data_IF_567995173027
#
_entry.id   IF_567995173027
#
_cell.length_a   1.000
_cell.length_b   1.000
_cell.length_c   1.000
_cell.angle_alpha   90.00
_cell.angle_beta   90.00
_cell.angle_gamma   90.00
#
_symmetry.space_group_name_H-M   'P 1'
#
loop_
_entity.id
_entity.type
_entity.pdbx_description
1 polymer ?
#
# COMPACT_ATOMS: atom_id res chain seq x y z
N UNK A 1 -0.85 -10.42 -11.33
CA UNK A 1 -1.32 -12.00 -11.58
C UNK A 1 -0.65 -12.98 -11.52
N UNK A 2 0.02 -13.50 -11.78
CA UNK A 2 1.32 -14.25 -11.75
C UNK A 2 2.03 -14.20 -10.06
N UNK A 3 2.46 -12.92 -9.81
CA UNK A 3 3.22 -12.93 -8.35
C UNK A 3 2.15 -13.48 -7.72
N UNK A 4 0.23 -13.36 -7.66
CA UNK A 4 -0.47 -14.00 -6.46
C UNK A 4 -0.42 -15.28 -6.84
N UNK A 5 -0.46 -15.70 -7.94
CA UNK A 5 -0.49 -17.05 -8.36
C UNK A 5 0.63 -18.07 -7.66
N UNK A 6 2.15 -17.45 -8.42
CA UNK A 6 2.95 -17.99 -7.52
C UNK A 6 2.88 -18.39 -5.88
N UNK A 7 2.44 -17.21 -5.23
CA UNK A 7 2.36 -17.11 -4.11
C UNK A 7 1.55 -17.91 -3.67
N UNK A 8 0.31 -18.30 -4.17
CA UNK A 8 -0.98 -19.54 -3.81
C UNK A 8 -0.16 -20.66 -3.87
N UNK A 9 1.12 -21.01 -5.20
CA UNK A 9 1.65 -22.07 -5.33
C UNK A 9 2.88 -22.89 -4.13
N UNK A 10 3.06 -21.45 -3.42
CA UNK A 10 3.71 -22.13 -1.81
C UNK A 10 3.02 -23.00 -1.11
N UNK A 11 1.67 -23.08 -1.18
CA UNK A 11 1.03 -23.73 -0.29
C UNK A 11 0.25 -25.32 -0.56
N UNK A 12 1.48 -25.78 0.49
CA UNK A 12 0.59 -27.81 -0.11
C UNK A 12 -0.88 -27.68 -1.03
N UNK A 13 -0.82 -28.34 -1.38
CA UNK A 13 -1.80 -28.82 -2.17
C UNK A 13 -2.85 -29.81 -1.41
N UNK A 14 -1.99 -30.17 -0.21
CA UNK A 14 -3.14 -30.75 1.34
C UNK A 14 -4.17 -29.96 1.55
N UNK A 15 -3.88 -28.57 1.52
CA UNK A 15 -4.66 -27.91 1.83
C UNK A 15 -5.98 -27.16 0.95
N UNK A 16 -6.38 -27.31 -0.04
CA UNK A 16 -7.19 -27.11 -0.69
C UNK A 16 -8.31 -28.34 0.12
N UNK A 17 -8.44 -29.14 0.32
CA UNK A 17 -9.30 -30.17 1.28
C UNK A 17 -9.38 -30.00 2.83
N UNK A 18 -8.30 -29.40 3.38
CA UNK A 18 -8.31 -29.12 4.97
C UNK A 18 -9.27 -28.19 5.29
N UNK A 19 -10.01 -28.55 6.64
CA UNK A 19 -10.86 -28.09 7.56
C UNK A 19 -10.31 -26.57 7.63
N UNK A 20 -9.07 -26.67 8.42
CA UNK A 20 -8.24 -25.72 8.68
C UNK A 20 -7.26 -25.11 8.01
N UNK A 21 -7.12 -23.68 7.80
CA UNK A 21 -6.57 -23.53 6.65
C UNK A 21 -5.66 -21.96 7.36
N UNK A 22 -4.09 -21.65 6.66
CA UNK A 22 -4.15 -20.35 7.20
C UNK A 22 -4.31 -19.30 7.00
N UNK A 23 -4.35 -18.60 7.13
CA UNK A 23 -4.96 -16.47 7.19
C UNK A 23 -4.62 -16.34 5.66
N UNK A 24 -3.27 -16.81 5.65
CA UNK A 24 -2.54 -16.28 4.20
C UNK A 24 -3.25 -16.47 3.14
N UNK A 25 -4.00 -17.26 2.80
CA UNK A 25 -4.96 -18.79 1.85
C UNK A 25 -6.28 -17.30 1.73
N UNK A 26 -6.71 -16.46 2.78
CA UNK A 26 -7.79 -15.62 2.37
C UNK A 26 -7.86 -14.23 2.01
N UNK A 27 -8.43 -13.74 1.87
CA UNK A 27 -8.43 -12.00 0.84
C UNK A 27 -7.51 -11.29 1.66
N UNK A 28 -8.04 -11.18 3.49
CA UNK A 28 -7.24 -10.14 3.85
C UNK A 28 -5.82 -10.79 3.94
N UNK A 29 -5.46 -11.68 3.97
CA UNK A 29 -4.05 -13.17 4.31
C UNK A 29 -3.28 -11.97 2.79
N UNK A 30 -3.93 -12.73 1.83
CA UNK A 30 -3.43 -12.27 0.19
C UNK A 30 -3.11 -10.78 -0.22
N UNK A 31 -3.80 -9.81 0.49
CA UNK A 31 -3.78 -8.34 0.50
C UNK A 31 -2.51 -8.22 1.98
N UNK A 32 -2.32 -8.65 2.65
CA UNK A 32 -1.20 -8.41 3.52
C UNK A 32 0.22 -9.32 2.89
N UNK A 33 0.00 -10.26 1.93
CA UNK A 33 1.16 -11.37 1.91
C UNK A 33 1.84 -10.03 0.58
N UNK A 34 0.58 -9.41 -0.75
CA UNK A 34 0.77 -8.84 -1.66
C UNK A 34 0.94 -7.16 -1.45
N UNK A 35 0.98 -7.19 -0.44
CA UNK A 35 0.92 -5.47 0.24
C UNK A 35 -0.17 -4.20 -0.87
N UNK A 36 -1.22 -5.29 -0.99
CA UNK A 36 -2.11 -4.17 -2.07
C UNK A 36 -3.40 -4.41 -0.94
N UNK A 37 -4.36 -3.12 -1.18
CA UNK A 37 -5.46 -3.58 -0.71
C UNK A 37 -6.80 -4.68 -1.14
N UNK A 38 -7.38 -4.70 -0.66
CA UNK A 38 -8.35 -5.86 -0.63
C UNK A 38 -9.27 -6.10 -1.92
N UNK A 39 -9.84 -4.73 -2.21
CA UNK A 39 -10.56 -4.25 -3.41
C UNK A 39 -9.55 -4.39 -4.65
N UNK A 40 -7.91 -4.36 -4.59
CA UNK A 40 -7.40 -4.13 -5.65
C UNK A 40 -6.86 -6.05 -5.87
N UNK A 41 -7.27 -6.61 -5.02
CA UNK A 41 -7.23 -8.37 -5.85
C UNK A 41 -8.56 -8.69 -5.95
N UNK A 42 -9.84 -8.25 -6.13
CA UNK A 42 -10.50 -8.92 -6.48
C UNK A 42 -10.92 -9.44 -8.03
N UNK A 43 -10.32 -8.24 -9.36
CA UNK A 43 -9.78 -8.30 -10.78
C UNK A 43 -8.64 -9.24 -10.51
N UNK A 44 -7.41 -9.12 -10.16
CA UNK A 44 -6.35 -10.57 -10.52
C UNK A 44 -7.24 -12.15 -9.81
N UNK A 45 -8.19 -11.85 -8.62
CA UNK A 45 -8.19 -13.28 -8.37
C UNK A 45 -9.62 -13.40 -9.05
N UNK A 46 -10.43 -12.55 -9.80
CA UNK A 46 -11.64 -13.24 -10.61
C UNK A 46 -11.07 -14.03 -11.83
N UNK A 47 -9.60 -13.08 -12.52
CA UNK A 47 -9.10 -13.57 -13.68
C UNK A 47 -8.42 -14.56 -13.65
N UNK A 48 -7.71 -15.06 -12.48
CA UNK A 48 -7.41 -16.41 -12.33
C UNK A 48 -8.44 -17.57 -11.99
N UNK A 49 -9.19 -17.26 -11.64
CA UNK A 49 -10.88 -18.33 -11.11
C UNK A 49 -11.10 -18.49 -12.52
N UNK A 50 -11.47 -17.24 -13.51
CA UNK A 50 -12.10 -17.77 -15.03
C UNK A 50 -10.88 -18.27 -15.65
N UNK A 51 -9.57 -18.52 -15.67
CA UNK A 51 -8.74 -19.57 -16.52
C UNK A 51 -8.35 -20.27 -15.97
N UNK A 52 -9.24 -20.63 -14.70
CA UNK A 52 -9.01 -21.76 -14.10
C UNK A 52 -7.59 -22.01 -12.74
N UNK A 53 -6.79 -21.33 -12.79
CA UNK A 53 -5.48 -21.60 -12.55
C UNK A 53 -5.93 -21.25 -10.96
N UNK A 54 -6.67 -20.84 -10.24
CA UNK A 54 -6.95 -21.05 -9.26
C UNK A 54 -8.73 -21.59 -8.46
N UNK A 55 -9.08 -22.33 -7.18
CA UNK A 55 -10.31 -22.69 -6.72
C UNK A 55 -10.54 -21.71 -5.71
N UNK A 56 -11.75 -21.52 -5.72
CA UNK A 56 -12.04 -20.63 -4.12
C UNK A 56 -13.31 -21.29 -3.58
N UNK A 57 -12.52 -21.47 -2.28
CA UNK A 57 -14.26 -22.04 -1.05
C UNK A 57 -14.04 -21.62 0.11
N UNK A 58 -15.23 -22.02 0.76
CA UNK A 58 -15.41 -21.35 2.31
C UNK A 58 -14.68 -22.80 2.98
N UNK A 59 -13.75 -21.78 3.66
CA UNK A 59 -12.75 -23.00 5.36
C UNK A 59 -13.19 -22.64 6.35
N UNK A 60 -12.54 -22.76 7.73
CA UNK A 60 -12.43 -21.98 8.88
C UNK A 60 -10.64 -21.51 8.70
N UNK A 61 -10.62 -20.46 8.93
CA UNK A 61 -9.08 -19.49 8.86
C UNK A 61 -8.87 -19.93 10.15
N UNK A 62 -7.31 -20.17 10.34
CA UNK A 62 -6.77 -19.99 12.01
C UNK A 62 -6.74 -18.64 12.03
N UNK A 63 -6.89 -18.22 13.61
CA UNK A 63 -6.69 -16.94 13.88
C UNK A 63 -7.89 -15.94 13.43
N UNK A 64 -8.77 -16.62 12.49
CA UNK A 64 -9.24 -15.65 12.31
C UNK A 64 -11.21 -15.81 12.62
N UNK A 65 -11.29 -16.14 14.49
CA UNK A 65 -12.42 -16.13 14.92
C UNK A 65 -13.04 -17.42 14.04
N UNK A 66 -13.87 -17.79 14.59
CA UNK A 66 -15.25 -18.59 14.34
C UNK A 66 -15.85 -18.42 13.10
N UNK A 67 -15.64 -17.78 12.47
CA UNK A 67 -16.62 -17.62 11.28
C UNK A 67 -16.03 -17.97 9.68
N UNK A 68 -16.22 -19.11 9.34
CA UNK A 68 -15.79 -19.56 7.80
C UNK A 68 -15.54 -18.42 6.89
N UNK A 69 -14.11 -18.43 6.34
CA UNK A 69 -13.96 -17.55 4.86
C UNK A 69 -14.07 -17.98 3.22
N UNK A 70 -13.91 -17.07 2.59
CA UNK A 70 -13.25 -17.47 1.75
C UNK A 70 -11.76 -17.64 1.65
N UNK A 71 -11.66 -18.76 0.87
CA UNK A 71 -10.21 -19.01 1.09
C UNK A 71 -9.68 -19.62 -1.21
N UNK A 72 -8.27 -19.37 -1.24
CA UNK A 72 -8.02 -18.95 -2.63
C UNK A 72 -6.84 -20.80 -2.30
N UNK A 73 -6.89 -21.42 -3.89
CA UNK A 73 -6.12 -22.20 -3.49
C UNK A 73 -5.91 -22.40 -5.28
N UNK A 74 -4.21 -22.80 -5.10
CA UNK A 74 -3.41 -22.96 -6.89
C UNK A 74 -4.39 -24.44 -7.05
N UNK A 75 -4.54 -24.47 -8.78
CA UNK A 75 -5.06 -26.02 -8.90
C UNK A 75 -4.10 -26.56 -9.94
N UNK A 76 -4.29 -27.47 -10.18
CA UNK A 76 -3.36 -28.37 -11.01
C UNK A 76 -2.69 -27.26 -12.54
N UNK A 77 -3.52 -27.33 -12.87
CA UNK A 77 -3.74 -26.22 -14.23
C UNK A 77 -2.76 -24.95 -13.52
N UNK A 78 -2.73 -24.21 -12.64
CA UNK A 78 -1.71 -23.30 -12.22
C UNK A 78 -0.72 -23.75 -12.00
N UNK A 79 -0.39 -24.66 -11.12
CA UNK A 79 0.97 -25.15 -11.46
C UNK A 79 1.91 -25.64 -12.50
N UNK A 80 1.44 -26.23 -12.77
CA UNK A 80 1.30 -26.90 -14.78
C UNK A 80 1.96 -25.14 -15.28
N UNK A 81 0.86 -24.10 -15.48
CA UNK A 81 1.15 -22.94 -15.44
C UNK A 81 2.84 -22.35 -15.55
N UNK A 82 2.63 -22.34 -13.91
CA UNK A 82 3.83 -21.86 -13.25
C UNK A 82 5.20 -22.80 -13.96
N UNK A 83 5.03 -24.21 -13.81
CA UNK A 83 6.46 -25.07 -14.58
C UNK A 83 6.63 -24.68 -15.86
N UNK A 84 5.55 -24.27 -16.62
CA UNK A 84 5.83 -23.94 -18.43
C UNK A 84 6.42 -22.54 -18.15
N UNK A 85 6.38 -21.32 -17.25
CA UNK A 85 6.53 -20.63 -16.96
C UNK A 85 7.85 -20.37 -15.96
N UNK A 86 9.34 -20.84 -16.03
CA UNK A 86 9.79 -20.70 -14.84
C UNK A 86 10.30 -19.16 -14.69
N UNK A 87 10.31 -18.81 -13.59
CA UNK A 87 11.16 -17.45 -13.18
C UNK A 87 12.76 -17.74 -13.53
N UNK A 88 12.92 -16.80 -14.39
CA UNK A 88 14.99 -17.14 -14.91
C UNK A 88 15.22 -16.12 -13.19
N UNK A 89 15.48 -16.94 -12.07
CA UNK A 89 16.14 -16.64 -11.34
C UNK A 89 17.33 -16.44 -11.37
N UNK A 90 17.82 -15.16 -11.10
CA UNK A 90 19.42 -14.43 -11.13
C UNK A 90 19.70 -15.05 -9.99
N UNK A 91 20.25 -16.36 -9.64
CA UNK A 91 20.95 -17.22 -8.85
C UNK A 91 20.87 -16.41 -7.25
N UNK A 92 20.26 -17.05 -6.69
CA UNK A 92 20.38 -17.04 -5.25
C UNK A 92 21.85 -17.93 -4.72
N UNK A 93 22.51 -16.35 -4.69
CA UNK A 93 23.92 -16.36 -3.77
C UNK A 93 24.23 -15.19 -3.23
N UNK A 94 24.01 -14.59 -2.51
CA UNK A 94 24.72 -13.45 -1.62
C UNK A 94 23.69 -12.55 -0.98
N UNK A 95 24.69 -12.69 0.50
CA UNK A 95 24.24 -11.64 1.82
C UNK A 95 24.05 -10.48 1.30
N UNK A 96 22.99 -10.37 2.07
CA UNK A 96 22.43 -8.60 1.74
C UNK A 96 23.05 -7.65 1.09
N UNK A 97 23.22 -7.28 0.61
CA UNK A 97 23.69 -6.07 0.07
C UNK A 97 21.93 -5.50 -1.29
N UNK A 98 21.67 -4.58 -0.59
CA UNK A 98 20.36 -3.79 -1.13
C UNK A 98 21.32 -3.38 -2.38
N UNK A 99 20.56 -3.97 -3.46
CA UNK A 99 21.22 -3.03 -4.66
C UNK A 99 19.58 -2.10 -5.05
N UNK A 100 20.36 -1.07 -5.01
CA UNK A 100 19.26 0.67 -4.99
C UNK A 100 18.91 0.39 -6.46
N UNK A 101 17.23 -0.43 -6.81
CA UNK A 101 16.52 -0.09 -8.00
C UNK A 101 16.09 1.15 -7.42
N UNK A 102 16.77 2.31 -7.27
CA UNK A 102 15.99 3.35 -7.13
C UNK A 102 14.96 3.64 -8.32
N UNK A 103 13.81 3.20 -8.05
CA UNK A 103 12.83 3.89 -8.74
C UNK A 103 12.68 5.09 -9.12
N UNK A 104 12.84 6.08 -9.87
CA UNK A 104 13.15 7.26 -10.17
C UNK A 104 12.17 7.64 -9.76
N UNK A 105 11.47 8.33 -8.59
CA UNK A 105 10.01 8.77 -8.65
C UNK A 105 9.78 10.28 -9.46
N UNK A 106 9.28 9.83 -10.76
CA UNK A 106 8.96 11.43 -11.70
C UNK A 106 8.37 12.31 -10.96
N UNK A 107 9.40 13.40 -11.17
CA UNK A 107 8.92 14.99 -10.47
C UNK A 107 8.90 15.36 -9.06
N UNK A 108 9.27 14.26 -8.30
CA UNK A 108 9.59 14.28 -6.75
C UNK A 108 10.90 14.37 -6.04
N UNK A 109 11.84 15.01 -6.27
CA UNK A 109 13.55 15.28 -6.11
C UNK A 109 13.30 16.04 -5.11
N UNK A 110 12.41 16.89 -4.94
CA UNK A 110 12.62 18.27 -3.99
C UNK A 110 11.38 18.04 -3.22
N UNK A 111 10.57 17.18 -3.17
CA UNK A 111 9.39 16.60 -2.34
C UNK A 111 10.09 15.85 -1.26
N UNK A 112 10.56 14.52 -2.22
CA UNK A 112 11.57 13.78 -1.10
C UNK A 112 12.57 14.25 0.04
N UNK A 113 13.46 15.40 -0.92
CA UNK A 113 14.49 15.96 0.11
C UNK A 113 13.57 17.16 1.46
N UNK A 114 12.45 17.70 0.94
CA UNK A 114 11.43 17.98 1.59
C UNK A 114 11.29 17.42 3.09
N UNK A 115 10.43 15.94 2.77
CA UNK A 115 10.52 14.93 3.78
C UNK A 115 11.18 14.72 4.65
N UNK A 116 12.47 14.41 3.74
CA UNK A 116 13.47 13.76 4.75
C UNK A 116 14.40 15.09 5.66
N UNK A 117 14.29 15.81 5.36
CA UNK A 117 14.53 17.27 6.27
C UNK A 117 13.52 17.48 7.14
N UNK A 118 12.27 17.25 6.91
CA UNK A 118 11.19 17.57 7.97
C UNK A 118 11.93 16.52 9.20
N UNK A 119 11.49 15.32 8.72
CA UNK A 119 12.07 14.17 9.62
C UNK A 119 13.34 13.95 10.60
N UNK A 120 14.63 15.08 9.76
CA UNK A 120 16.11 14.93 10.36
C UNK A 120 15.73 16.27 11.33
N UNK A 121 14.75 16.86 11.49
CA UNK A 121 14.75 18.04 12.20
C UNK A 121 14.11 18.02 13.35
N UNK A 122 12.60 17.45 13.14
CA UNK A 122 11.66 17.35 14.29
C UNK A 122 11.53 15.70 14.76
N UNK A 123 12.25 14.84 13.94
CA UNK A 123 12.12 13.57 14.00
C UNK A 123 10.91 12.79 13.82
N UNK A 124 10.02 13.56 13.38
CA UNK A 124 8.65 13.44 12.38
C UNK A 124 8.18 14.19 12.03
N UNK A 125 7.40 13.50 10.64
CA UNK A 125 6.49 14.58 9.58
C UNK A 125 4.83 13.67 9.30
N UNK A 126 4.19 14.18 8.77
CA UNK A 126 2.75 14.06 8.46
C UNK A 126 3.02 14.40 6.47
N UNK A 127 2.76 13.23 6.10
CA UNK A 127 2.60 13.78 4.64
C UNK A 127 1.01 14.12 4.09
N UNK A 128 -0.21 15.10 3.57
CA UNK A 128 -1.21 14.99 3.57
C UNK A 128 -1.23 15.57 2.48
N UNK A 129 -2.39 15.19 1.67
CA UNK A 129 -2.70 15.40 0.23
C UNK A 129 -4.13 14.72 -0.31
N UNK A 130 -4.57 15.00 -1.42
CA UNK A 130 -5.62 14.13 -2.81
C UNK A 130 -5.17 12.73 -2.50
N UNK A 131 -6.33 12.01 -3.04
CA UNK A 131 -6.31 9.95 -3.01
C UNK A 131 -5.42 10.13 -4.71
N UNK A 132 -4.67 9.41 -4.51
CA UNK A 132 -3.98 8.97 -5.30
C UNK A 132 -2.57 9.77 -5.97
N UNK A 133 -2.29 11.20 -4.95
CA UNK A 133 -1.52 11.85 -5.47
C UNK A 133 -0.10 11.74 -5.24
N UNK A 134 0.09 10.26 -4.71
CA UNK A 134 1.00 9.60 -4.85
C UNK A 134 2.24 9.66 -3.05
N UNK A 135 1.42 10.30 -2.47
CA UNK A 135 1.72 10.03 -0.89
C UNK A 135 2.55 8.69 -0.34
N UNK A 136 1.95 7.35 -0.03
CA UNK A 136 2.43 6.23 -0.45
C UNK A 136 4.18 5.90 -1.13
N UNK A 137 3.62 6.71 -2.34
CA UNK A 137 5.11 6.78 -3.11
C UNK A 137 6.11 7.55 -2.97
N UNK A 138 5.78 8.59 -2.24
CA UNK A 138 6.69 9.60 -1.80
C UNK A 138 7.69 8.98 -0.70
N UNK A 139 6.70 8.50 0.41
CA UNK A 139 6.85 7.89 1.57
C UNK A 139 7.80 6.56 1.79
N UNK A 140 7.42 5.54 0.21
CA UNK A 140 8.25 4.46 0.36
C UNK A 140 9.68 5.37 -0.63
N UNK A 141 9.88 6.13 -1.05
CA UNK A 141 11.05 6.80 -0.95
C UNK A 141 11.93 7.38 -0.64
N UNK A 142 11.12 7.67 0.46
CA UNK A 142 12.11 8.28 1.85
C UNK A 142 12.37 7.17 2.77
N UNK A 143 12.03 6.30 2.67
CA UNK A 143 12.07 4.76 3.59
C UNK A 143 13.00 4.07 2.82
N UNK A 144 12.97 4.02 1.58
CA UNK A 144 14.59 3.30 0.63
C UNK A 144 15.68 4.26 0.72
N UNK A 145 15.45 5.27 0.81
CA UNK A 145 16.64 6.15 0.63
C UNK A 145 17.63 6.81 2.30
N UNK A 146 16.58 5.85 3.22
CA UNK A 146 16.68 5.97 4.78
C UNK A 146 17.69 4.54 5.06
N UNK A 147 18.86 4.86 6.36
CA UNK A 147 19.59 3.83 6.34
C UNK A 147 19.20 2.69 7.61
N UNK A 148 18.06 3.73 8.22
CA UNK A 148 17.19 3.20 9.31
C UNK A 148 16.84 1.77 9.19
N UNK A 149 16.39 1.02 9.67
CA UNK A 149 15.12 -0.31 9.85
C UNK A 149 13.96 0.33 9.77
N UNK A 150 12.88 0.21 8.80
CA UNK A 150 11.53 0.61 8.60
C UNK A 150 10.74 -0.57 9.32
N UNK A 151 9.64 0.20 9.75
CA UNK A 151 8.71 -0.27 10.45
C UNK A 151 6.92 0.29 9.69
N UNK A 152 6.57 -0.49 9.12
CA UNK A 152 5.24 -0.09 8.37
C UNK A 152 3.96 -0.49 8.90
N UNK A 153 3.65 0.12 8.72
CA UNK A 153 1.90 -0.41 9.14
C UNK A 153 0.92 0.69 8.41
N UNK A 154 -0.17 0.15 7.12
CA UNK A 154 -0.95 0.37 6.70
C UNK A 154 -2.45 0.23 7.25
N UNK A 155 -3.50 1.49 7.71
CA UNK A 155 -4.27 1.43 8.51
C UNK A 155 -5.61 1.79 7.43
N UNK A 156 -6.66 0.46 8.00
CA UNK A 156 -8.07 0.83 7.67
C UNK A 156 -9.10 1.60 9.22
N UNK A 157 -10.65 1.28 8.05
CA UNK A 157 -11.47 1.68 9.55
C UNK A 157 -11.46 0.49 10.80
N UNK A 158 -10.73 -0.69 10.80
CA UNK A 158 -10.73 -1.54 11.99
C UNK A 158 -9.35 -1.31 12.60
N UNK A 159 -9.01 -0.47 12.02
CA UNK A 159 -7.31 -0.97 12.86
C UNK A 159 -7.34 0.32 14.21
N UNK A 160 -6.65 -0.01 15.01
CA UNK A 160 -6.46 0.87 16.49
C UNK A 160 -4.89 0.79 16.90
N UNK A 161 -4.93 1.00 17.92
CA UNK A 161 -3.77 1.18 17.96
C UNK A 161 -2.74 -0.32 18.42
N UNK A 162 -3.39 -1.27 19.40
CA UNK A 162 -3.15 -2.13 19.08
C UNK A 162 -2.43 -2.90 17.79
N UNK A 163 -3.10 -2.56 16.66
CA UNK A 163 -3.23 -3.33 15.47
C UNK A 163 -1.74 -2.73 14.50
N UNK A 164 -1.41 -1.72 14.78
CA UNK A 164 -0.37 -0.46 15.11
C UNK A 164 0.72 -1.43 14.87
N UNK A 165 0.65 -1.25 16.60
CA UNK A 165 1.45 -2.02 17.10
C UNK A 165 2.08 -3.60 16.54
N UNK A 166 0.95 -4.41 16.38
CA UNK A 166 1.03 -5.32 15.84
C UNK A 166 1.93 -5.28 14.25
N UNK A 167 1.71 -4.42 13.24
CA UNK A 167 2.24 -4.50 12.34
C UNK A 167 4.00 -3.80 12.31
N UNK A 168 3.60 -3.03 13.07
CA UNK A 168 5.34 -2.37 13.29
C UNK A 168 6.19 -3.60 14.10
N UNK A 169 5.48 -4.05 15.12
CA UNK A 169 6.60 -5.42 15.73
C UNK A 169 6.01 -6.69 15.72
N UNK A 170 5.44 -7.19 14.22
CA UNK A 170 5.40 -8.37 14.04
C UNK A 170 6.18 -10.01 14.63
N UNK A 171 7.41 -9.32 15.09
CA UNK A 171 8.50 -10.11 15.06
C UNK A 171 8.36 -10.31 17.07
N UNK A 172 7.63 -9.80 17.62
CA UNK A 172 7.81 -9.75 18.75
C UNK A 172 6.60 -9.92 19.32
N UNK A 173 6.83 -10.81 20.65
CA UNK A 173 5.65 -11.15 21.12
C UNK A 173 6.24 -11.83 22.98
N UNK A 174 5.39 -11.02 23.99
CA UNK A 174 4.11 -10.61 24.02
C UNK A 174 4.18 -8.93 23.64
N UNK A 175 2.65 -8.68 22.76
CA UNK A 175 2.48 -7.07 22.63
C UNK A 175 1.28 -6.57 24.06
N UNK A 176 1.88 -5.25 24.92
CA UNK A 176 0.68 -4.71 25.36
C UNK A 176 -0.62 -4.20 24.75
N UNK A 177 -1.33 -3.75 25.63
CA UNK A 177 -2.64 -3.69 24.96
C UNK A 177 -3.18 -2.66 25.58
N UNK A 178 -2.36 -1.78 26.68
CA UNK A 178 -2.81 -0.85 27.82
C UNK A 178 -1.96 0.49 26.86
N UNK A 179 -2.27 1.18 26.35
CA UNK A 179 -1.70 2.23 25.26
C UNK A 179 -0.38 3.37 26.22
N UNK A 180 -0.25 3.19 27.59
CA UNK A 180 1.25 3.20 28.09
C UNK A 180 2.51 2.41 27.86
N UNK A 181 1.62 1.34 28.19
CA UNK A 181 2.88 0.04 28.18
C UNK A 181 3.28 0.00 26.54
N UNK A 182 2.09 0.53 25.99
CA UNK A 182 2.43 0.26 24.37
C UNK A 182 3.60 1.24 23.68
N UNK A 183 3.48 2.93 24.04
CA UNK A 183 4.18 3.64 24.36
C UNK A 183 5.53 3.12 24.91
N UNK A 184 5.90 2.56 25.96
CA UNK A 184 6.77 2.09 26.61
C UNK A 184 7.25 0.54 25.38
N UNK A 185 6.86 -0.27 25.34
CA UNK A 185 7.31 -0.84 24.17
C UNK A 185 7.71 -0.13 23.52
N UNK A 186 7.36 0.06 22.45
CA UNK A 186 7.64 0.95 21.48
C UNK A 186 9.09 1.29 21.74
N UNK A 187 9.13 2.82 22.63
CA UNK A 187 10.54 3.04 23.30
C UNK A 187 11.76 2.20 23.86
N UNK A 188 11.51 0.40 23.97
CA UNK A 188 12.40 -0.44 24.34
C UNK A 188 13.03 -0.69 23.28
N UNK A 189 12.18 -1.00 22.36
CA UNK A 189 12.64 -1.17 20.63
C UNK A 189 13.59 -0.40 20.33
N UNK A 190 14.68 -1.14 19.38
CA UNK A 190 15.81 -0.61 18.47
C UNK A 190 15.50 0.48 17.91
N UNK A 191 16.15 2.13 17.83
CA UNK A 191 15.58 3.32 16.72
C UNK A 191 14.89 2.24 15.74
N UNK A 192 14.07 2.77 15.12
CA UNK A 192 13.67 2.91 13.15
C UNK A 192 13.10 3.92 13.22
N UNK A 193 12.49 3.97 11.49
CA UNK A 193 11.38 4.60 11.04
C UNK A 193 10.25 4.22 10.82
N UNK A 194 9.25 4.20 11.82
CA UNK A 194 7.89 4.12 11.91
C UNK A 194 7.11 4.55 10.73
N UNK A 195 6.59 3.82 10.16
CA UNK A 195 5.42 4.64 8.87
C UNK A 195 3.91 4.02 9.30
N UNK A 196 3.08 4.84 9.35
CA UNK A 196 1.40 5.04 9.28
C UNK A 196 1.31 5.57 8.09
N UNK A 197 0.66 4.89 7.24
CA UNK A 197 0.03 4.97 6.31
C UNK A 197 -1.59 4.93 6.43
N UNK A 198 -2.42 5.91 5.44
CA UNK A 198 -3.69 5.75 5.01
C UNK A 198 -4.22 6.44 6.67
N UNK A 199 -3.48 6.98 7.57
CA UNK A 199 -4.27 7.40 8.86
C UNK A 199 -5.34 7.66 8.94
N UNK A 200 -6.47 8.82 7.82
CA UNK A 200 -7.47 9.34 7.85
C UNK A 200 -8.34 8.31 7.35
N UNK A 201 -7.91 6.79 7.29
CA UNK A 201 -9.03 5.58 7.47
C UNK A 201 -9.13 5.45 8.72
N UNK A 202 -8.61 5.55 10.02
CA UNK A 202 -9.18 5.13 10.54
C UNK A 202 -10.08 5.85 11.47
N UNK A 203 -11.23 4.63 11.94
CA UNK A 203 -12.77 5.17 11.79
C UNK A 203 -12.56 5.78 13.87
N UNK A 204 -13.38 7.21 13.81
CA UNK A 204 -13.44 7.70 14.98
C UNK A 204 -13.01 7.02 16.05
N UNK A 205 -13.95 6.40 16.71
CA UNK A 205 -13.85 5.53 17.88
C UNK A 205 -12.31 4.67 18.32
N UNK A 206 -11.60 4.56 17.21
CA UNK A 206 -10.24 4.41 17.64
C UNK A 206 -9.44 5.56 17.36
N UNK A 207 -9.05 6.67 16.59
CA UNK A 207 -8.39 7.63 16.78
C UNK A 207 -7.85 7.72 17.85
N UNK A 208 -8.56 8.38 18.40
CA UNK A 208 -7.88 8.65 19.97
C UNK A 208 -6.58 7.77 20.54
N UNK A 209 -6.80 6.45 20.50
CA UNK A 209 -5.91 5.52 20.52
C UNK A 209 -4.81 5.37 19.71
N UNK A 210 -4.94 6.11 18.26
CA UNK A 210 -3.41 6.20 17.52
C UNK A 210 -3.17 7.08 17.57
N UNK A 211 -3.84 8.23 17.78
CA UNK A 211 -3.22 9.55 18.27
C UNK A 211 -2.11 9.43 19.30
N UNK A 212 -2.79 8.66 20.90
CA UNK A 212 -2.00 8.68 21.79
C UNK A 212 -0.77 7.90 21.52
N UNK A 213 -0.77 6.76 20.98
CA UNK A 213 0.41 6.22 20.42
C UNK A 213 1.29 7.19 19.55
N UNK A 214 0.56 8.18 18.82
CA UNK A 214 1.66 8.65 18.23
C UNK A 214 2.11 9.83 18.86
N UNK A 215 1.50 10.27 19.38
CA UNK A 215 2.18 11.23 20.67
C UNK A 215 3.26 11.35 21.71
N UNK A 216 2.72 9.68 21.86
CA UNK A 216 3.95 8.95 22.82
C UNK A 216 5.03 8.88 22.58
N UNK A 217 5.40 8.85 21.27
CA UNK A 217 6.83 8.88 20.01
C UNK A 217 7.76 10.29 20.25
N UNK A 218 6.58 11.30 20.66
CA UNK A 218 6.99 12.61 21.22
C UNK A 218 8.53 12.71 21.52
N UNK A 219 9.33 11.98 22.54
CA UNK A 219 10.36 11.88 23.30
C UNK A 219 11.16 10.30 23.36
N UNK A 220 10.90 9.79 21.81
CA UNK A 220 11.08 8.21 21.68
C UNK A 220 12.48 8.63 20.77
N UNK A 221 12.95 7.53 20.29
CA UNK A 221 14.85 7.60 19.73
C UNK A 221 14.12 7.07 17.76
N UNK A 222 12.71 6.94 17.92
CA UNK A 222 12.40 6.88 16.36
C UNK A 222 11.97 8.12 16.00
N UNK A 223 12.30 7.84 14.43
CA UNK A 223 11.65 8.40 13.91
C UNK A 223 10.68 7.84 13.45
N UNK A 224 9.62 9.14 12.88
CA UNK A 224 8.24 8.61 12.51
C UNK A 224 7.27 9.56 11.38
N UNK A 225 7.11 8.62 10.10
CA UNK A 225 5.82 9.64 8.80
C UNK A 225 5.30 8.71 8.44
N UNK A 226 3.45 9.94 8.89
CA UNK A 226 2.21 9.74 8.81
C UNK A 226 1.76 9.91 7.32
N UNK A 227 1.42 8.82 6.62
CA UNK A 227 0.50 9.54 5.33
C UNK A 227 -1.07 9.61 5.63
N UNK A 228 -1.63 10.69 5.20
CA UNK A 228 -3.21 10.53 5.15
C UNK A 228 -4.06 11.89 4.43
N UNK A 229 -5.14 11.76 4.62
CA UNK A 229 -5.88 13.00 3.87
C UNK A 229 -5.75 14.29 5.03
N UNK A 230 -5.58 15.71 4.74
CA UNK A 230 -5.86 16.62 4.98
C UNK A 230 -7.44 17.48 5.40
N UNK A 231 -7.41 17.52 6.57
CA UNK A 231 -6.80 17.89 7.47
C UNK A 231 -6.54 16.62 8.41
N UNK A 232 -4.94 16.83 9.17
CA UNK A 232 -4.86 15.80 9.85
C UNK A 232 -6.13 15.04 11.48
N UNK A 233 -5.53 14.21 11.75
CA UNK A 233 -7.04 14.28 12.84
C UNK A 233 -6.46 15.46 13.90
N UNK A 234 -7.49 15.47 14.85
CA UNK A 234 -7.37 16.76 15.66
C UNK A 234 -6.06 16.19 16.65
N UNK A 235 -5.59 16.55 17.69
CA UNK A 235 -4.80 16.20 18.98
C UNK A 235 -3.39 16.11 17.91
N UNK A 236 -3.05 15.88 16.66
CA UNK A 236 -1.67 15.34 15.83
C UNK A 236 -0.92 16.83 15.62
N UNK A 237 0.06 17.28 16.53
CA UNK A 237 0.53 18.28 16.02
C UNK A 237 1.71 18.49 15.42
N UNK A 238 1.73 17.33 14.22
CA UNK A 238 2.83 17.27 13.24
C UNK A 238 3.45 18.27 12.37
N UNK A 239 4.79 18.20 11.94
CA UNK A 239 4.79 19.44 10.95
C UNK A 239 3.89 18.48 9.45
N UNK A 240 3.63 19.02 8.48
CA UNK A 240 2.92 18.92 7.46
C UNK A 240 3.58 19.36 6.80
N UNK A 241 3.74 18.40 5.57
CA UNK A 241 4.03 18.51 4.11
C UNK A 241 2.94 18.44 3.14
N UNK A 242 2.27 19.37 2.65
CA UNK A 242 1.28 18.82 1.61
C UNK A 242 1.45 18.64 0.51
N UNK A 243 1.48 16.98 -0.34
CA UNK A 243 1.61 16.86 -1.72
C UNK A 243 0.69 17.15 -2.49
N UNK A 244 1.52 18.45 -3.56
CA UNK A 244 0.17 18.50 -4.43
C UNK A 244 0.34 17.99 -5.54
N UNK A 245 -0.22 17.94 -6.82
CA UNK A 245 -0.45 17.37 -8.09
C UNK A 245 0.93 17.50 -8.57
N UNK A 246 1.38 16.30 -9.50
CA UNK A 246 3.14 16.73 -10.64
C UNK A 246 2.92 18.25 -11.16
N UNK A 247 4.22 18.57 -11.46
CA UNK A 247 4.08 19.46 -12.56
C UNK A 247 3.66 18.90 -14.40
N UNK A 248 2.73 19.19 -14.86
CA UNK A 248 2.53 18.55 -16.21
C UNK A 248 3.80 18.20 -17.34
N UNK A 249 4.94 19.17 -16.64
CA UNK A 249 5.86 18.56 -17.85
C UNK A 249 6.68 17.32 -17.21
N UNK A 250 6.91 16.87 -15.94
CA UNK A 250 7.17 15.94 -15.12
C UNK A 250 5.54 14.95 -14.93
N UNK A 251 4.66 15.18 -15.13
CA UNK A 251 3.49 14.14 -15.36
C UNK A 251 3.42 13.67 -16.31
N UNK A 252 3.64 14.44 -17.75
CA UNK A 252 3.93 13.35 -19.08
C UNK A 252 4.93 12.14 -18.98
N UNK A 253 5.59 11.78 -18.47
CA UNK A 253 6.25 10.48 -18.21
C UNK A 253 5.84 9.45 -17.65
N UNK A 254 4.85 10.20 -17.08
CA UNK A 254 3.93 8.89 -16.61
C UNK A 254 3.20 8.26 -17.29
N UNK A 255 2.89 9.10 -18.66
CA UNK A 255 2.05 8.55 -20.15
C UNK A 255 2.99 7.76 -20.80
N UNK A 256 2.20 6.20 -21.39
CA UNK A 256 3.32 5.41 -22.27
C UNK A 256 3.92 6.51 -23.36
N UNK A 257 4.71 5.83 -24.16
CA UNK A 257 5.47 6.11 -25.51
C UNK A 257 4.74 6.13 -26.56
N UNK A 258 3.57 5.17 -26.23
CA UNK A 258 3.02 5.16 -27.70
C UNK A 258 2.35 6.81 -28.04
N UNK A 259 1.89 7.72 -26.83
CA UNK A 259 1.20 8.68 -27.31
C UNK A 259 2.56 9.82 -27.49
N UNK A 260 2.40 10.69 -28.50
CA UNK A 260 3.34 11.54 -29.15
C UNK A 260 3.66 12.62 -27.69
N UNK A 261 4.92 13.29 -28.04
CA UNK A 261 4.45 14.27 -26.85
C UNK A 261 3.81 15.47 -26.71
N UNK A 262 3.01 16.19 -27.83
CA UNK A 262 2.33 16.97 -27.72
C UNK A 262 1.19 16.39 -26.76
N UNK A 263 0.26 15.20 -27.24
CA UNK A 263 -0.93 14.63 -26.71
C UNK A 263 -0.50 14.53 -25.01
N UNK A 264 0.99 13.45 -24.91
CA UNK A 264 1.15 13.69 -23.40
C UNK A 264 1.31 14.74 -22.28
N UNK A 265 1.74 15.95 -23.13
CA UNK A 265 1.71 17.14 -22.40
C UNK A 265 -0.20 17.54 -22.34
N UNK A 266 -0.75 17.48 -22.98
CA UNK A 266 -2.26 17.73 -22.73
C UNK A 266 -2.90 16.60 -21.87
N UNK A 267 -2.63 15.81 -22.09
CA UNK A 267 -3.62 15.21 -21.32
C UNK A 267 -3.15 15.11 -19.96
N UNK A 268 -2.10 15.39 -19.52
CA UNK A 268 -0.79 15.70 -18.60
C UNK A 268 -1.83 16.99 -17.84
N UNK A 269 -1.83 18.00 -18.74
CA UNK A 269 -1.99 19.43 -18.51
C UNK A 269 -4.27 19.28 -17.65
N UNK A 270 -4.79 18.90 -18.91
CA UNK A 270 -6.07 18.29 -18.75
C UNK A 270 -6.09 17.19 -17.46
N UNK A 271 -5.51 16.21 -16.73
CA UNK A 271 -5.75 15.99 -15.70
C UNK A 271 -4.98 16.19 -14.96
N UNK A 272 -4.76 17.43 -14.35
CA UNK A 272 -3.37 18.19 -13.55
C UNK A 272 -2.63 17.91 -12.77
N UNK A 273 -1.97 17.14 -13.85
CA UNK A 273 -0.92 16.24 -13.21
C UNK A 273 -1.25 15.16 -12.26
N UNK A 274 -1.97 15.01 -11.90
CA UNK A 274 -2.79 14.03 -11.20
C UNK A 274 -2.05 12.22 -11.54
N UNK A 275 -1.41 11.92 -10.95
CA UNK A 275 -0.20 10.67 -10.67
C UNK A 275 -1.58 9.42 -10.93
N UNK A 276 -2.91 9.09 -10.36
CA UNK A 276 -3.44 8.46 -10.46
C UNK A 276 -4.55 8.15 -11.71
N UNK A 277 -4.77 9.59 -12.00
CA UNK A 277 -5.75 9.90 -13.21
C UNK A 277 -5.01 9.46 -14.39
N UNK A 278 -3.44 10.09 -14.71
CA UNK A 278 -2.90 9.70 -15.66
C UNK A 278 -2.27 8.21 -15.63
N UNK A 279 -2.51 7.57 -14.71
CA UNK A 279 -2.17 5.75 -14.84
C UNK A 279 -3.76 5.33 -15.06
N UNK A 280 -4.91 5.76 -15.07
CA UNK A 280 -6.09 5.28 -15.42
C UNK A 280 -6.16 5.70 -17.03
N UNK A 281 -5.67 6.64 -17.30
CA UNK A 281 -5.92 7.41 -18.31
C UNK A 281 -5.42 6.22 -19.87
N UNK A 282 -6.66 5.99 -20.24
CA UNK A 282 -6.36 5.18 -21.85
C UNK A 282 -6.71 6.10 -23.11
N UNK A 283 -5.91 6.05 -24.11
CA UNK A 283 -5.74 6.92 -25.35
C UNK A 283 -7.28 6.30 -26.19
N UNK A 284 -7.52 7.77 -26.18
CA UNK A 284 -9.19 8.01 -26.73
C UNK A 284 -10.26 7.71 -25.66
N UNK A 285 -9.95 8.05 -24.59
CA UNK A 285 -10.54 8.37 -23.42
C UNK A 285 -11.21 10.48 -23.62
N UNK A 286 -12.56 10.40 -23.34
CA UNK A 286 -13.00 11.49 -22.78
C UNK A 286 -12.16 12.00 -21.52
N UNK A 287 -11.17 13.43 -21.99
CA UNK A 287 -10.61 14.39 -21.41
C UNK A 287 -11.69 15.01 -20.46
N UNK A 288 -11.74 15.36 -19.11
CA UNK A 288 -12.50 16.46 -18.41
C UNK A 288 -11.65 17.85 -19.10
N UNK A 289 -12.78 18.50 -18.70
CA UNK A 289 -13.19 19.88 -19.41
C UNK A 289 -12.07 20.52 -18.14
N UNK A 290 -11.77 21.41 -18.70
CA UNK A 290 -11.10 22.49 -17.90
C UNK A 290 -11.71 23.00 -16.46
N UNK A 291 -11.74 22.96 -15.18
CA UNK A 291 -12.35 22.90 -14.26
C UNK A 291 -13.14 22.06 -13.24
N UNK A 292 -13.00 20.67 -14.18
CA UNK A 292 -13.89 20.06 -13.40
C UNK A 292 -12.83 18.89 -12.25
N UNK A 293 -13.68 18.46 -11.28
CA UNK A 293 -13.21 17.68 -10.50
C UNK A 293 -12.77 16.28 -11.00
N UNK A 294 -11.00 16.68 -10.82
CA UNK A 294 -10.46 15.35 -10.91
C UNK A 294 -10.08 14.49 -10.15
N UNK A 295 -10.77 14.71 -9.19
CA UNK A 295 -11.38 13.40 -8.06
C UNK A 295 -12.67 12.37 -8.50
N UNK A 296 -13.26 13.06 -9.24
CA UNK A 296 -14.45 12.49 -9.78
C UNK A 296 -14.28 12.37 -10.86
N UNK A 297 -13.42 12.46 -11.81
CA UNK A 297 -12.86 11.79 -13.40
C UNK A 297 -12.36 10.62 -12.51
N UNK A 298 -11.74 10.30 -11.60
CA UNK A 298 -10.67 9.40 -11.33
C UNK A 298 -11.83 8.26 -10.70
N UNK A 299 -12.34 8.66 -9.30
CA UNK A 299 -13.91 7.96 -8.83
C UNK A 299 -14.62 7.00 -10.23
N UNK A 300 -15.26 8.10 -11.17
CA UNK A 300 -15.66 7.18 -12.17
C UNK A 300 -15.27 6.20 -12.98
N UNK A 301 -13.87 6.51 -13.30
CA UNK A 301 -12.66 6.04 -14.41
C UNK A 301 -12.86 4.61 -13.65
N UNK A 302 -12.58 4.69 -12.30
CA UNK A 302 -12.78 3.44 -11.14
C UNK A 302 -13.51 2.44 -11.39
N UNK A 303 -14.61 3.11 -11.26
CA UNK A 303 -15.98 2.53 -11.35
C UNK A 303 -16.33 1.83 -12.52
N UNK A 304 -16.00 2.94 -14.10
CA UNK A 304 -16.37 2.26 -14.98
C UNK A 304 -15.47 1.24 -15.38
N UNK A 305 -14.30 1.02 -15.10
CA UNK A 305 -13.53 0.15 -14.68
C UNK A 305 -13.86 -1.47 -14.22
N UNK A 306 -14.79 -1.42 -13.11
CA UNK A 306 -15.33 -2.03 -12.25
C UNK A 306 -16.46 -2.37 -13.02
N UNK A 307 -17.13 -1.60 -13.36
CA UNK A 307 -18.51 -2.39 -14.26
C UNK A 307 -18.49 -2.74 -15.70
N UNK A 308 -17.61 -2.24 -16.57
CA UNK A 308 -17.24 -2.35 -17.78
C UNK A 308 -16.25 -3.63 -17.90
N UNK A 309 -16.33 -4.38 -17.23
CA UNK A 309 -16.26 -6.05 -17.23
C UNK A 309 -16.53 -6.52 -16.61
N UNK A 310 -18.45 -6.45 -16.37
CA UNK A 310 -19.36 -7.28 -16.37
C UNK A 310 -19.95 -7.45 -17.55
N UNK A 311 -19.68 -7.29 -18.72
CA UNK A 311 -20.50 -7.34 -20.11
C UNK A 311 -19.34 -8.11 -20.62
#
# INVERSE_FOLDING_TARGET
QEKLLRYLGTFPDALAEAWDVPRDLSLPGLSDAMNVVRSGLNQPLNKLLDLGYISRRVAHVLGGGSRRRQVYHITQQGRDWLAEHPQVEPSATASASATETSVAIVGRASEIKQLESLVEEHGRAAVGGLSGVGKTTLIHAVVAANKRSSRWSTVDELSDAGSVLAAWFSDIEPRPNDPEAMVAFVNAQPSSLLVIDDLHAVHARHRDGVIALLNGLEKSRHTAIVGGRLPLPEGLDWPVMQLETLKPEDAKQLLGEHLDEARRLQVAKALDGHPMALNLYVDGDDLPEAGENIQAFVEQTMLSNLTGQAL
#
